data_IF_447874797568
#
_entry.id   IF_447874797568
#
_cell.length_a   1.000
_cell.length_b   1.000
_cell.length_c   1.000
_cell.angle_alpha   90.00
_cell.angle_beta   90.00
_cell.angle_gamma   90.00
#
_symmetry.space_group_name_H-M   'P 1'
#
loop_
_entity.id
_entity.type
_entity.pdbx_description
1 polymer ?
#
# COMPACT_ATOMS: atom_id res chain seq x y z
N UNK A 1 10.68 16.73 -14.73
CA UNK A 1 11.70 16.62 -13.89
C UNK A 1 12.05 15.47 -13.39
N UNK A 2 13.75 15.36 -13.83
CA UNK A 2 14.77 14.31 -13.28
C UNK A 2 14.96 14.16 -11.86
N UNK A 3 15.13 13.12 -11.37
CA UNK A 3 15.19 12.69 -9.95
C UNK A 3 15.83 10.93 -9.69
N UNK A 4 16.53 10.88 -8.79
CA UNK A 4 16.88 9.86 -8.51
C UNK A 4 17.63 8.83 -9.29
N UNK A 5 19.03 9.56 -10.08
CA UNK A 5 19.39 9.30 -11.03
C UNK A 5 20.36 8.22 -10.60
N UNK A 6 20.88 7.04 -11.61
CA UNK A 6 21.85 6.49 -10.39
C UNK A 6 22.64 5.22 -12.05
N UNK A 7 23.61 5.06 -11.61
CA UNK A 7 24.54 4.39 -13.01
C UNK A 7 25.29 3.43 -11.95
N UNK A 8 25.44 1.71 -12.53
CA UNK A 8 25.83 0.70 -12.30
C UNK A 8 27.22 0.39 -13.42
N UNK A 9 27.90 -0.55 -12.63
CA UNK A 9 29.01 -0.96 -13.69
C UNK A 9 28.89 -2.02 -14.42
N UNK A 10 27.57 -2.87 -14.44
CA UNK A 10 26.36 -3.88 -14.38
C UNK A 10 25.62 -3.78 -14.95
N UNK A 11 24.87 -4.49 -15.70
CA UNK A 11 23.45 -4.63 -16.00
C UNK A 11 22.12 -4.97 -15.02
N UNK A 12 21.39 -4.41 -14.62
CA UNK A 12 20.61 -5.10 -13.38
C UNK A 12 19.55 -5.88 -13.70
N UNK A 13 19.23 -7.05 -13.24
CA UNK A 13 18.06 -7.78 -13.78
C UNK A 13 16.77 -6.99 -13.68
N UNK A 14 15.51 -7.90 -14.10
CA UNK A 14 14.65 -7.31 -14.32
C UNK A 14 13.91 -7.07 -12.71
N UNK A 15 14.50 -8.02 -11.84
CA UNK A 15 14.13 -8.38 -10.42
C UNK A 15 14.32 -7.23 -9.50
N UNK A 16 15.88 -6.87 -9.73
CA UNK A 16 16.35 -5.67 -9.05
C UNK A 16 15.79 -4.64 -9.69
N UNK A 17 15.80 -3.92 -11.18
CA UNK A 17 15.06 -2.88 -11.61
C UNK A 17 13.56 -2.44 -10.65
N UNK A 18 13.08 -3.94 -10.65
CA UNK A 18 11.23 -4.35 -9.79
C UNK A 18 11.79 -3.41 -8.45
N UNK A 19 12.69 -4.12 -7.60
CA UNK A 19 12.72 -3.71 -6.17
C UNK A 19 13.39 -2.33 -6.42
N UNK A 20 14.12 -2.01 -7.38
CA UNK A 20 15.07 -0.59 -7.09
C UNK A 20 13.55 0.69 -7.68
N UNK A 21 12.39 0.17 -8.21
CA UNK A 21 11.64 1.09 -8.54
C UNK A 21 10.59 1.37 -7.57
N UNK A 22 10.81 0.11 -6.68
CA UNK A 22 9.67 0.79 -5.24
C UNK A 22 7.97 0.80 -5.54
N UNK A 23 7.65 0.87 -6.83
CA UNK A 23 6.12 1.28 -6.97
C UNK A 23 6.43 2.94 -6.89
N UNK A 24 7.94 3.54 -7.39
CA UNK A 24 7.99 5.02 -7.56
C UNK A 24 7.94 5.63 -6.40
N UNK A 25 8.60 5.18 -5.53
CA UNK A 25 8.88 5.56 -4.31
C UNK A 25 9.94 5.62 -3.94
N UNK A 26 11.31 6.55 -3.49
CA UNK A 26 12.59 6.91 -3.09
C UNK A 26 13.04 5.43 -2.14
N UNK A 27 14.17 4.66 -3.42
CA UNK A 27 14.76 3.76 -2.38
C UNK A 27 16.58 4.02 -2.37
N UNK A 28 16.81 3.82 -1.33
CA UNK A 28 18.69 4.31 -1.16
C UNK A 28 18.98 2.84 -2.17
N UNK A 29 19.97 3.36 -3.11
CA UNK A 29 20.43 2.65 -4.34
C UNK A 29 21.97 2.51 -3.40
N UNK A 30 22.38 2.71 -2.61
CA UNK A 30 23.67 2.60 -2.38
C UNK A 30 23.74 1.44 -0.57
N UNK A 31 22.39 0.71 -0.81
CA UNK A 31 22.20 -0.47 0.14
C UNK A 31 21.70 -1.41 -0.85
N UNK A 32 22.21 -3.01 -0.54
CA UNK A 32 21.33 -4.23 -0.83
C UNK A 32 20.48 -4.47 0.07
N UNK A 33 18.95 -4.46 -0.61
CA UNK A 33 17.97 -5.36 -0.43
C UNK A 33 16.82 -5.94 -0.85
N UNK A 34 16.21 -6.96 -0.53
CA UNK A 34 14.87 -7.73 -0.95
C UNK A 34 16.25 -8.59 -1.81
N UNK A 35 15.82 -8.10 -3.17
CA UNK A 35 15.83 -8.82 -4.75
C UNK A 35 17.23 -7.72 -5.37
N UNK A 36 16.85 -6.42 -4.75
CA UNK A 36 18.09 -5.63 -5.42
C UNK A 36 19.72 -5.97 -5.07
N UNK A 37 20.55 -6.63 -5.59
CA UNK A 37 21.96 -7.21 -4.93
C UNK A 37 23.20 -6.35 -5.43
N UNK A 38 22.94 -5.40 -5.86
CA UNK A 38 23.89 -4.82 -6.79
C UNK A 38 24.66 -3.47 -6.33
N UNK A 39 24.64 -3.55 -5.30
CA UNK A 39 24.21 -1.75 -4.67
C UNK A 39 26.57 -1.31 -4.55
N UNK A 40 26.88 -2.82 -4.38
CA UNK A 40 28.37 -2.58 -4.63
C UNK A 40 29.27 -2.13 -5.88
N UNK A 41 28.31 -2.65 -7.08
CA UNK A 41 28.50 -2.34 -8.56
C UNK A 41 28.03 -0.61 -8.68
N UNK A 42 27.77 0.02 -7.84
CA UNK A 42 26.79 1.44 -8.34
C UNK A 42 28.13 2.37 -8.23
N UNK A 43 28.16 2.87 -9.35
CA UNK A 43 29.23 3.78 -10.08
C UNK A 43 28.65 5.46 -9.70
N UNK A 44 27.47 5.90 -9.69
CA UNK A 44 27.17 6.83 -9.55
C UNK A 44 25.81 7.09 -9.12
N UNK A 45 25.44 7.61 -8.10
CA UNK A 45 24.09 8.10 -7.12
C UNK A 45 23.79 9.26 -6.90
N UNK A 46 22.68 10.29 -7.92
CA UNK A 46 22.21 11.89 -7.29
C UNK A 46 20.83 11.71 -7.31
N UNK A 47 20.45 12.26 -5.96
CA UNK A 47 19.17 12.34 -5.34
C UNK A 47 18.52 13.27 -5.50
N UNK A 48 19.29 14.53 -6.15
CA UNK A 48 18.71 15.40 -6.62
C UNK A 48 17.63 16.38 -5.65
N UNK A 49 18.50 16.17 -4.37
CA UNK A 49 17.66 16.98 -3.17
C UNK A 49 18.12 17.77 -2.37
N UNK A 50 18.88 18.88 -3.22
CA UNK A 50 20.30 19.84 -2.36
C UNK A 50 19.13 20.66 -2.45
N UNK A 51 17.87 21.24 -3.39
CA UNK A 51 17.21 21.87 -2.97
C UNK A 51 17.51 23.71 -4.14
N UNK A 52 19.20 23.88 -3.76
CA UNK A 52 20.00 24.79 -3.86
C UNK A 52 21.36 24.46 -4.68
N UNK A 53 21.65 25.49 -5.20
CA UNK A 53 23.40 25.73 -5.47
C UNK A 53 23.09 24.82 -7.19
N UNK A 54 24.14 24.61 -7.57
CA UNK A 54 24.90 23.53 -8.86
C UNK A 54 25.60 22.66 -8.77
N UNK A 55 25.70 22.13 -7.44
CA UNK A 55 26.45 20.58 -7.45
C UNK A 55 25.33 19.75 -7.25
N UNK A 56 25.59 18.71 -7.75
CA UNK A 56 24.67 17.51 -7.60
C UNK A 56 26.01 16.35 -6.65
N UNK A 57 25.47 16.29 -5.56
CA UNK A 57 26.59 15.23 -4.46
C UNK A 57 25.77 13.84 -5.20
N UNK A 58 27.04 13.01 -5.40
CA UNK A 58 27.16 11.69 -5.47
C UNK A 58 27.07 10.96 -4.17
N UNK A 59 25.95 10.20 -3.73
CA UNK A 59 25.62 9.42 -2.92
C UNK A 59 26.19 7.84 -2.98
N UNK A 60 26.55 7.22 -4.08
CA UNK A 60 27.58 6.19 -4.26
C UNK A 60 28.89 5.88 -3.17
N UNK A 61 29.53 7.37 -2.94
CA UNK A 61 30.66 6.84 -2.32
C UNK A 61 31.92 6.80 -3.30
N UNK A 62 31.60 7.29 -4.52
CA UNK A 62 32.79 7.29 -5.32
C UNK A 62 33.22 8.90 -5.89
N UNK A 63 32.48 9.43 -5.12
CA UNK A 63 32.77 11.09 -6.05
C UNK A 63 32.85 11.78 -6.81
N UNK A 64 31.86 11.01 -7.73
CA UNK A 64 31.03 11.56 -8.91
C UNK A 64 30.09 12.60 -8.98
N UNK A 65 30.63 13.69 -8.36
CA UNK A 65 29.78 14.95 -8.23
C UNK A 65 29.52 15.35 -9.46
N UNK A 66 28.12 15.94 -9.63
CA UNK A 66 27.53 16.17 -11.09
C UNK A 66 27.43 17.87 -10.90
N UNK A 67 27.54 18.61 -11.35
CA UNK A 67 27.55 20.22 -11.83
C UNK A 67 26.22 20.44 -13.37
N UNK A 68 24.88 21.13 -12.22
CA UNK A 68 23.95 22.04 -12.58
C UNK A 68 24.16 22.95 -14.37
N UNK A 69 23.92 23.06 -15.28
CA UNK A 69 24.27 23.86 -16.18
C UNK A 69 22.83 24.51 -16.88
N UNK A 70 22.53 25.39 -16.40
CA UNK A 70 21.00 26.23 -17.16
C UNK A 70 19.55 25.29 -16.42
N UNK A 71 19.85 24.14 -15.66
CA UNK A 71 18.67 24.26 -15.06
C UNK A 71 18.27 24.38 -13.62
N UNK A 72 17.20 24.49 -12.87
CA UNK A 72 16.63 25.38 -12.05
C UNK A 72 16.06 24.06 -10.95
N UNK A 73 16.28 24.27 -9.87
CA UNK A 73 15.59 23.90 -8.42
C UNK A 73 14.55 23.94 -8.98
N UNK A 74 13.09 23.38 -9.05
CA UNK A 74 12.25 23.18 -8.64
C UNK A 74 11.48 22.66 -7.69
N UNK A 75 10.60 23.28 -7.03
CA UNK A 75 9.65 22.85 -5.85
C UNK A 75 8.57 22.17 -6.37
N UNK A 76 8.40 22.15 -7.71
CA UNK A 76 6.83 21.16 -8.16
C UNK A 76 7.75 19.82 -8.26
N UNK A 77 9.02 19.06 -7.33
CA UNK A 77 8.74 17.49 -7.04
C UNK A 77 7.69 16.68 -7.27
N UNK A 78 7.38 15.78 -8.06
CA UNK A 78 6.18 14.59 -7.77
C UNK A 78 6.05 15.03 -5.87
N UNK A 79 5.41 15.35 -5.15
CA UNK A 79 4.79 15.05 -4.11
C UNK A 79 5.11 13.47 -4.39
N UNK A 80 5.61 13.15 -3.52
CA UNK A 80 4.90 11.60 -3.32
C UNK A 80 3.27 11.41 -3.51
N UNK A 81 3.12 10.95 -4.16
CA UNK A 81 1.26 11.16 -3.94
C UNK A 81 0.75 11.42 -2.93
N UNK A 82 0.63 12.53 -2.39
CA UNK A 82 -0.10 13.03 -0.79
C UNK A 82 -1.13 12.01 -0.85
N UNK A 83 -0.59 10.67 0.37
CA UNK A 83 -1.20 9.80 0.43
C UNK A 83 -2.41 10.55 0.89
N UNK A 84 -3.28 10.67 1.01
CA UNK A 84 -4.56 10.93 1.39
C UNK A 84 -5.02 10.03 1.65
N UNK A 85 -5.58 9.87 3.06
CA UNK A 85 -5.96 9.00 3.77
C UNK A 85 -7.64 8.94 2.91
N UNK A 86 -7.66 7.40 2.46
CA UNK A 86 -8.87 7.29 2.28
C UNK A 86 -10.23 6.85 2.91
N UNK A 87 -11.43 7.51 3.10
CA UNK A 87 -12.44 7.27 3.96
C UNK A 87 -13.66 6.77 3.30
N UNK A 88 -13.07 6.02 2.06
CA UNK A 88 -14.49 5.34 1.45
C UNK A 88 -13.65 4.28 0.72
N UNK A 89 -14.40 2.93 0.12
CA UNK A 89 -13.85 1.82 -0.77
C UNK A 89 -15.06 1.57 -1.81
N UNK A 90 -14.58 1.30 -2.97
CA UNK A 90 -15.44 0.72 -3.87
C UNK A 90 -15.82 -0.46 -3.36
N UNK A 91 -16.86 -1.47 -3.22
CA UNK A 91 -17.11 -2.79 -3.29
C UNK A 91 -17.87 -3.26 -4.35
N UNK A 92 -16.83 -4.02 -4.93
CA UNK A 92 -16.96 -4.73 -6.44
C UNK A 92 -17.62 -6.30 -6.57
N UNK A 93 -17.63 -6.77 -8.01
CA UNK A 93 -17.99 -8.07 -8.35
C UNK A 93 -19.23 -8.38 -8.23
N UNK A 94 -19.20 -9.90 -7.54
CA UNK A 94 -20.32 -10.34 -7.12
C UNK A 94 -20.80 -10.58 -5.45
N UNK A 95 -22.19 -11.42 -5.30
CA UNK A 95 -22.03 -11.54 -4.11
C UNK A 95 -21.29 -12.51 -3.60
N UNK A 96 -20.63 -12.08 -1.74
CA UNK A 96 -19.83 -13.08 -1.51
C UNK A 96 -19.09 -12.63 -0.41
N UNK A 97 -18.43 -13.16 0.21
CA UNK A 97 -17.64 -12.62 1.17
C UNK A 97 -16.37 -11.48 1.68
N UNK A 98 -16.70 -10.28 2.31
CA UNK A 98 -15.34 -9.65 2.16
C UNK A 98 -14.94 -9.44 3.59
N UNK A 99 -13.72 -9.68 3.70
CA UNK A 99 -12.28 -8.83 4.72
C UNK A 99 -12.39 -7.72 5.14
N UNK A 100 -12.96 -7.01 5.88
CA UNK A 100 -12.90 -5.47 5.67
C UNK A 100 -12.96 -4.84 7.29
N UNK A 101 -12.03 -3.89 7.14
CA UNK A 101 -11.89 -2.79 8.80
C UNK A 101 -12.32 -1.79 8.49
N UNK A 102 -11.87 -0.48 9.43
CA UNK A 102 -12.32 1.08 9.53
C UNK A 102 -11.19 1.96 9.81
N UNK A 103 -10.47 2.77 8.94
CA UNK A 103 -9.74 3.92 9.30
C UNK A 103 -10.22 4.86 10.49
N UNK A 104 -11.58 4.60 10.78
CA UNK A 104 -12.32 5.60 11.57
C UNK A 104 -12.51 5.12 12.66
N UNK A 105 -11.92 4.80 14.34
CA UNK A 105 -12.69 4.49 15.44
C UNK A 105 -13.85 5.19 15.84
N UNK A 106 -14.88 4.02 16.52
CA UNK A 106 -16.16 4.61 17.34
C UNK A 106 -17.12 4.95 16.15
N UNK A 107 -17.10 5.44 14.99
CA UNK A 107 -17.63 5.67 13.86
C UNK A 107 -18.98 3.84 13.91
N UNK A 108 -20.23 3.73 14.08
CA UNK A 108 -21.09 3.29 13.87
C UNK A 108 -20.99 1.99 12.90
N UNK A 109 -21.29 0.54 12.92
CA UNK A 109 -21.40 -0.63 11.84
C UNK A 109 -22.23 0.12 10.44
N UNK A 110 -23.51 0.50 11.46
CA UNK A 110 -24.64 0.72 10.56
C UNK A 110 -24.01 1.83 9.55
N UNK A 111 -23.31 3.09 10.52
CA UNK A 111 -22.84 3.82 9.07
C UNK A 111 -22.03 3.57 7.68
N UNK A 112 -21.23 2.50 8.93
CA UNK A 112 -20.08 2.21 7.51
C UNK A 112 -20.62 1.44 6.28
N UNK A 113 -22.18 0.61 6.46
CA UNK A 113 -22.60 -0.74 6.11
C UNK A 113 -23.60 -0.30 5.35
N UNK A 114 -24.47 1.17 5.06
CA UNK A 114 -24.92 2.03 4.50
C UNK A 114 -25.67 1.34 3.62
N UNK A 115 -24.68 1.37 2.90
CA UNK A 115 -24.96 1.05 1.18
C UNK A 115 -25.03 -0.71 0.97
N UNK A 116 -24.91 -1.26 1.94
CA UNK A 116 -25.00 -2.69 1.41
C UNK A 116 -26.13 -3.47 2.37
N UNK A 117 -26.85 -4.59 1.68
CA UNK A 117 -27.99 -5.34 2.38
C UNK A 117 -27.63 -5.83 3.88
N UNK A 118 -28.15 -5.60 4.90
CA UNK A 118 -27.57 -6.04 6.42
C UNK A 118 -28.63 -7.21 6.23
N UNK A 119 -28.49 -8.12 7.26
CA UNK A 119 -29.69 -8.81 8.31
C UNK A 119 -28.74 -9.50 9.16
N UNK A 120 -30.47 -10.35 10.68
CA UNK A 120 -29.61 -10.51 11.59
C UNK A 120 -29.11 -10.22 12.82
N UNK A 121 -29.18 -8.52 12.78
CA UNK A 121 -28.71 -7.93 13.70
C UNK A 121 -30.02 -6.46 14.10
N UNK A 122 -29.74 -5.81 14.83
CA UNK A 122 -30.94 -4.17 15.19
C UNK A 122 -30.12 -3.28 14.23
N UNK A 123 -31.28 -2.89 13.31
CA UNK A 123 -30.76 -1.58 12.60
C UNK A 123 -30.31 -2.01 11.25
N UNK A 124 -30.15 -3.54 10.73
CA UNK A 124 -30.16 -4.05 9.99
C UNK A 124 -31.43 -4.22 8.76
N UNK A 125 -31.52 -4.32 7.54
CA UNK A 125 -32.37 -4.38 6.69
C UNK A 125 -33.74 -5.47 6.86
N UNK A 126 -33.12 -6.68 7.17
CA UNK A 126 -33.54 -7.94 7.76
C UNK A 126 -33.20 -8.46 9.02
N UNK A 127 -33.54 -7.79 9.83
CA UNK A 127 -33.39 -8.06 11.51
C UNK A 127 -33.77 -9.60 12.03
N UNK A 128 -34.63 -10.37 11.36
CA UNK A 128 -35.32 -11.66 11.76
C UNK A 128 -34.60 -13.04 11.18
N UNK A 129 -33.58 -12.45 10.12
CA UNK A 129 -32.91 -13.27 9.22
C UNK A 129 -31.54 -13.88 9.67
N UNK A 130 -31.09 -14.45 9.81
CA UNK A 130 -29.48 -14.72 9.75
C UNK A 130 -28.53 -13.83 9.88
N UNK A 131 -27.78 -13.72 10.69
CA UNK A 131 -26.24 -12.12 10.35
C UNK A 131 -25.28 -12.35 8.96
N UNK A 132 -25.58 -11.47 8.79
CA UNK A 132 -24.15 -11.63 7.69
C UNK A 132 -23.05 -10.44 7.97
N UNK A 133 -22.82 -10.57 9.29
CA UNK A 133 -21.86 -9.67 9.67
C UNK A 133 -21.08 -9.81 11.39
N UNK A 134 -19.72 -9.88 11.14
CA UNK A 134 -18.97 -10.78 12.23
C UNK A 134 -18.09 -10.15 12.17
N UNK A 135 -17.39 -10.46 13.44
CA UNK A 135 -15.89 -10.41 14.00
C UNK A 135 -15.56 -11.90 14.55
N UNK A 136 -14.16 -11.93 14.87
CA UNK A 136 -13.54 -12.67 15.62
C UNK A 136 -12.48 -12.77 16.54
N UNK A 137 -12.71 -13.35 17.10
CA UNK A 137 -12.43 -13.51 19.23
C UNK A 137 -12.56 -14.91 19.39
N UNK A 138 -10.68 -15.47 19.10
CA UNK A 138 -11.17 -17.20 19.05
C UNK A 138 -12.84 -17.91 19.21
N UNK A 139 -13.59 -16.99 18.08
CA UNK A 139 -14.79 -17.95 17.23
C UNK A 139 -15.42 -16.45 16.62
N UNK A 140 -16.20 -16.79 15.91
CA UNK A 140 -17.21 -15.80 15.01
C UNK A 140 -18.23 -15.44 15.87
N UNK A 141 -18.15 -14.30 16.03
CA UNK A 141 -19.72 -13.36 16.65
C UNK A 141 -20.19 -12.25 16.04
N UNK A 142 -21.48 -12.71 15.66
CA UNK A 142 -22.29 -11.81 14.90
C UNK A 142 -22.53 -10.52 15.55
N UNK A 143 -22.60 -9.10 14.73
CA UNK A 143 -22.88 -8.06 15.27
C UNK A 143 -24.51 -8.05 15.49
N UNK A 144 -24.60 -7.83 16.61
CA UNK A 144 -26.06 -8.07 17.17
C UNK A 144 -27.25 -6.27 16.99
N UNK A 145 -26.15 -5.68 16.78
CA UNK A 145 -26.72 -4.15 16.77
C UNK A 145 -25.98 -3.36 15.93
N UNK A 146 -26.25 -3.01 14.50
CA UNK A 146 -25.71 -1.90 13.72
C UNK A 146 -25.59 -0.67 14.28
N UNK A 147 -26.74 -0.20 14.98
CA UNK A 147 -27.33 1.63 14.93
C UNK A 147 -26.39 1.59 16.33
N UNK A 148 -26.23 0.80 17.94
CA UNK A 148 -25.01 1.26 18.68
C UNK A 148 -23.52 0.60 18.70
N UNK A 149 -23.25 -0.16 17.81
CA UNK A 149 -21.62 -0.98 17.87
C UNK A 149 -20.89 -0.23 17.29
N UNK A 150 -20.21 0.59 17.78
CA UNK A 150 -18.82 0.87 17.09
C UNK A 150 -17.52 0.33 16.71
N UNK A 151 -17.11 0.60 15.49
CA UNK A 151 -16.22 -0.10 14.42
C UNK A 151 -15.06 0.50 15.87
N UNK A 152 -14.09 -0.34 15.65
CA UNK A 152 -13.02 -0.58 16.82
C UNK A 152 -11.41 -0.61 15.94
N UNK A 153 -10.72 0.55 15.86
CA UNK A 153 -9.49 0.17 15.31
C UNK A 153 -8.79 -0.93 14.96
N UNK A 154 -7.90 -1.38 14.31
CA UNK A 154 -7.62 -3.06 14.24
C UNK A 154 -7.97 -3.95 14.29
N UNK A 155 -9.51 -4.09 14.15
CA UNK A 155 -10.20 -4.89 13.88
C UNK A 155 -10.57 -5.47 12.99
N UNK A 156 -10.47 -6.29 11.95
CA UNK A 156 -11.38 -6.99 11.03
C UNK A 156 -13.13 -7.39 11.46
N UNK A 157 -13.54 -7.19 10.43
CA UNK A 157 -14.60 -7.59 9.89
C UNK A 157 -15.11 -8.77 8.92
N UNK A 158 -15.94 -9.33 9.39
CA UNK A 158 -16.60 -10.06 6.91
C UNK A 158 -17.89 -9.87 7.61
N UNK A 159 -18.18 -9.52 6.03
CA UNK A 159 -19.40 -8.92 5.95
C UNK A 159 -19.69 -9.94 4.63
N UNK A 160 -20.76 -10.24 4.66
CA UNK A 160 -21.35 -11.61 3.19
C UNK A 160 -22.08 -10.26 2.42
N UNK A 161 -21.57 -10.19 1.42
CA UNK A 161 -22.37 -8.97 0.22
C UNK A 161 -23.12 -9.61 -0.42
N UNK A 162 -24.25 -9.24 -0.60
CA UNK A 162 -25.69 -9.31 -2.03
C UNK A 162 -24.87 -8.67 -2.62
N UNK A 163 -25.00 -9.42 -3.71
CA UNK A 163 -24.87 -7.93 -5.11
C UNK A 163 -25.78 -7.24 -5.59
N UNK A 164 -27.16 -7.84 -4.80
CA UNK A 164 -28.58 -7.45 -5.10
C UNK A 164 -28.74 -6.26 -3.80
N UNK A 165 -28.28 -5.27 -3.67
CA UNK A 165 -28.27 -4.52 -2.40
C UNK A 165 -29.81 -4.05 -1.57
N UNK A 166 -30.78 -4.33 -2.71
CA UNK A 166 -32.07 -3.33 -2.18
C UNK A 166 -32.87 -4.74 -2.23
N UNK A 167 -32.28 -6.30 -2.60
CA UNK A 167 -33.74 -7.12 -3.11
C UNK A 167 -34.57 -6.54 -4.18
N UNK A 168 -34.20 -5.63 -4.42
CA UNK A 168 -35.15 -5.84 -6.20
C UNK A 168 -35.14 -6.70 -7.29
N UNK A 169 -34.50 -7.46 -7.44
CA UNK A 169 -33.97 -8.52 -8.00
C UNK A 169 -33.06 -7.80 -9.32
N UNK A 170 -32.31 -6.92 -9.18
CA UNK A 170 -31.06 -6.66 -10.08
C UNK A 170 -29.74 -6.07 -8.94
N UNK A 171 -28.34 -7.11 -9.57
CA UNK A 171 -27.52 -6.40 -9.14
C UNK A 171 -26.90 -4.87 -9.24
N UNK A 172 -26.70 -4.65 -7.93
CA UNK A 172 -26.39 -3.06 -7.76
C UNK A 172 -24.85 -2.67 -7.54
N UNK A 173 -24.36 -3.99 -7.36
CA UNK A 173 -22.11 -3.72 -7.27
C UNK A 173 -21.84 -2.88 -8.90
N UNK A 174 -21.13 -2.23 -8.98
CA UNK A 174 -20.48 -1.84 -7.33
C UNK A 174 -20.76 -0.98 -6.66
N UNK A 175 -20.80 -0.41 -5.46
CA UNK A 175 -21.62 0.52 -4.36
C UNK A 175 -20.26 1.14 -3.50
N UNK A 176 -20.10 2.20 -2.87
CA UNK A 176 -18.98 3.04 -2.00
C UNK A 176 -19.22 2.93 -0.82
N UNK A 177 -18.68 2.18 0.18
CA UNK A 177 -19.06 2.23 1.30
C UNK A 177 -18.03 3.55 1.83
N UNK A 178 -18.44 4.50 2.95
CA UNK A 178 -17.96 5.98 3.45
C UNK A 178 -17.68 5.77 4.82
N UNK A 179 -16.86 5.71 5.72
CA UNK A 179 -17.14 6.39 6.96
C UNK A 179 -16.66 8.04 7.38
N UNK A 180 -17.47 8.11 8.07
CA UNK A 180 -17.64 8.99 8.63
C UNK A 180 -16.39 9.72 10.09
N UNK A 181 -15.61 10.46 9.97
CA UNK A 181 -14.92 10.69 11.44
C UNK A 181 -13.26 10.63 11.45
N UNK A 182 -12.82 11.02 12.44
CA UNK A 182 -11.07 11.34 12.55
C UNK A 182 -10.89 10.11 12.00
N UNK A 183 -9.69 10.17 11.02
CA UNK A 183 -9.05 8.92 10.75
C UNK A 183 -8.01 8.75 11.88
N UNK A 184 -7.98 7.31 12.06
CA UNK A 184 -6.74 6.92 13.03
C UNK A 184 -5.17 7.30 12.00
N UNK A 185 -4.66 8.01 12.59
CA UNK A 185 -3.21 8.41 12.45
C UNK A 185 -2.29 8.03 13.25
N UNK A 186 -2.62 7.49 14.41
CA UNK A 186 -1.42 7.08 15.37
C UNK A 186 -1.46 5.83 15.19
N UNK A 187 -0.10 5.13 16.68
CA UNK A 187 -0.38 3.73 16.36
C UNK A 187 -1.52 2.98 17.04
N UNK A 188 -2.04 2.17 16.65
CA UNK A 188 -2.94 1.01 17.23
C UNK A 188 -2.29 -0.16 17.33
N UNK A 189 -2.55 -0.52 18.82
CA UNK A 189 -2.90 -1.62 19.40
C UNK A 189 -3.95 -2.32 19.66
N UNK A 190 -3.86 -4.32 19.24
CA UNK A 190 -5.54 -4.85 19.69
C UNK A 190 -5.10 -5.78 20.08
N UNK A 191 -5.86 -6.16 21.12
CA UNK A 191 -5.22 -7.43 22.36
C UNK A 191 -5.81 -8.70 21.26
N UNK A 192 -4.71 -9.73 21.33
CA UNK A 192 -4.82 -11.21 20.66
C UNK A 192 -4.88 -12.41 21.09
N UNK A 193 -5.39 -13.26 20.55
CA UNK A 193 -5.60 -14.78 21.44
C UNK A 193 -4.05 -15.57 21.06
N UNK A 194 -3.50 -15.81 22.25
CA UNK A 194 -1.78 -16.55 22.02
C UNK A 194 -2.72 -18.02 20.85
N UNK A 195 -1.57 -18.86 20.86
CA UNK A 195 -1.67 -19.71 20.33
C UNK A 195 -2.94 -20.22 19.02
N UNK A 196 -3.53 -18.77 18.61
CA UNK A 196 -4.81 -18.83 17.90
C UNK A 196 -4.52 -17.67 16.51
N UNK A 197 -5.85 -18.22 15.84
CA UNK A 197 -5.76 -16.80 14.62
C UNK A 197 -6.57 -16.05 15.33
N UNK A 198 -5.98 -14.66 14.70
CA UNK A 198 -6.29 -13.30 14.84
C UNK A 198 -6.98 -12.94 13.66
N UNK A 199 -8.38 -12.15 13.55
CA UNK A 199 -8.93 -11.39 12.77
C UNK A 199 -8.09 -10.44 12.84
N UNK A 200 -7.39 -9.50 11.96
CA UNK A 200 -7.25 -7.88 12.32
C UNK A 200 -7.81 -7.22 11.34
N UNK A 201 -7.62 -5.89 11.15
CA UNK A 201 -8.14 -5.11 9.92
C UNK A 201 -7.12 -3.79 10.04
N UNK A 202 -6.95 -3.42 8.68
CA UNK A 202 -6.03 -2.55 8.61
C UNK A 202 -6.70 -0.96 9.52
N UNK A 203 -6.09 -0.22 10.03
CA UNK A 203 -6.79 0.80 10.75
C UNK A 203 -6.36 1.90 10.62
N UNK A 204 -5.70 2.35 8.97
CA UNK A 204 -5.27 3.49 8.36
C UNK A 204 -6.42 3.91 7.55
N UNK A 205 -6.55 5.02 6.78
CA UNK A 205 -6.90 5.00 5.77
C UNK A 205 -5.49 5.38 4.44
N UNK A 206 -4.58 4.49 4.87
CA UNK A 206 -3.79 4.57 3.66
C UNK A 206 -2.96 2.71 3.82
N UNK A 207 -2.31 2.20 3.06
CA UNK A 207 -1.85 0.54 3.13
C UNK A 207 -1.02 1.05 4.47
N UNK A 208 -1.23 -0.54 5.04
CA UNK A 208 0.33 -1.32 5.55
C UNK A 208 0.93 -1.82 4.71
N UNK A 209 2.50 -1.61 5.18
CA UNK A 209 3.58 -2.49 4.82
C UNK A 209 3.84 -3.96 5.41
N UNK A 210 3.94 -4.92 4.91
CA UNK A 210 3.75 -6.24 6.14
C UNK A 210 5.17 -6.64 6.46
N UNK A 211 6.38 -5.78 5.73
CA UNK A 211 7.71 -5.78 6.10
C UNK A 211 7.82 -5.70 7.60
N UNK A 212 7.69 -4.51 7.51
CA UNK A 212 7.85 -3.10 9.01
C UNK A 212 6.70 -4.10 10.42
N UNK A 213 5.08 -4.10 9.64
CA UNK A 213 5.03 -5.00 10.13
C UNK A 213 4.76 -6.29 11.27
N UNK A 214 5.52 -7.01 10.98
CA UNK A 214 5.95 -8.34 11.25
C UNK A 214 6.72 -8.10 12.07
N UNK A 215 7.92 -7.32 11.62
CA UNK A 215 9.33 -7.09 12.52
C UNK A 215 8.55 -6.58 13.79
N UNK A 216 7.96 -5.20 13.85
CA UNK A 216 7.19 -5.01 14.99
C UNK A 216 6.32 -6.16 16.14
N UNK A 217 5.69 -7.13 15.06
CA UNK A 217 4.84 -7.86 15.49
C UNK A 217 5.57 -9.52 15.93
N UNK A 218 6.79 -9.54 16.22
CA UNK A 218 7.75 -10.69 16.02
C UNK A 218 7.12 -12.04 16.92
N UNK A 219 5.97 -11.79 17.88
CA UNK A 219 5.63 -12.75 18.25
C UNK A 219 4.20 -13.80 17.80
N UNK A 220 4.18 -12.99 16.54
CA UNK A 220 3.58 -14.06 15.68
C UNK A 220 3.80 -14.58 14.17
N UNK A 221 2.96 -15.62 13.95
CA UNK A 221 4.34 -16.11 12.54
C UNK A 221 3.84 -15.28 11.59
N UNK A 222 5.15 -15.08 11.16
CA UNK A 222 5.56 -13.99 9.71
C UNK A 222 4.68 -14.12 8.70
N UNK A 223 3.84 -14.22 8.81
CA UNK A 223 2.65 -14.43 7.23
C UNK A 223 1.04 -14.19 7.50
N UNK A 224 0.84 -12.92 6.80
CA UNK A 224 -0.50 -12.47 6.75
C UNK A 224 -1.10 -13.05 5.86
N UNK A 225 -2.89 -13.19 5.92
CA UNK A 225 -3.56 -14.12 4.97
C UNK A 225 -4.59 -12.59 4.50
N UNK A 226 -4.66 -12.72 3.52
CA UNK A 226 -5.59 -11.31 3.20
C UNK A 226 -6.29 -12.60 1.91
N UNK A 227 -7.98 -12.40 2.17
CA UNK A 227 -9.11 -12.47 1.53
C UNK A 227 -9.17 -12.01 -0.11
N UNK A 228 -9.15 -12.78 -1.13
CA UNK A 228 -9.50 -11.73 -2.38
C UNK A 228 -10.51 -12.66 -3.20
N UNK A 229 -11.65 -12.12 -3.18
CA UNK A 229 -12.56 -12.44 -3.35
C UNK A 229 -12.94 -13.04 -4.86
N UNK A 230 -12.37 -12.01 -5.77
CA UNK A 230 -12.41 -12.55 -7.07
C UNK A 230 -12.04 -13.21 -7.40
N UNK A 231 -10.51 -13.87 -6.83
CA UNK A 231 -10.45 -15.29 -6.58
C UNK A 231 -10.25 -16.13 -6.15
N UNK A 232 -11.26 -15.65 -5.04
CA UNK A 232 -11.69 -16.89 -4.22
C UNK A 232 -10.96 -17.86 -3.50
N UNK A 233 -9.46 -16.79 -2.85
CA UNK A 233 -8.19 -17.51 -2.44
C UNK A 233 -7.85 -16.41 -1.27
N UNK A 234 -7.07 -16.89 -0.48
CA UNK A 234 -6.18 -16.13 0.07
C UNK A 234 -5.00 -15.65 -0.49
N UNK A 235 -4.63 -14.48 -0.57
CA UNK A 235 -3.41 -13.52 -1.13
C UNK A 235 -2.07 -13.85 0.42
N UNK A 236 -1.13 -14.04 0.37
CA UNK A 236 -0.43 -14.41 1.50
C UNK A 236 0.95 -13.33 1.30
N UNK A 237 1.65 -12.91 2.58
CA UNK A 237 2.72 -12.62 2.30
C UNK A 237 3.15 -12.44 3.52
N UNK A 238 4.76 -12.71 3.90
CA UNK A 238 5.75 -13.17 5.03
C UNK A 238 6.92 -12.17 5.47
N UNK A 239 6.64 -10.79 4.78
CA UNK A 239 7.52 -9.66 5.17
C UNK A 239 8.45 -9.51 3.60
N UNK A 240 8.43 -10.95 2.82
CA UNK A 240 9.84 -10.61 2.18
C UNK A 240 9.32 -11.32 0.33
N UNK A 241 8.40 -11.84 0.61
CA UNK A 241 7.72 -12.84 -0.68
C UNK A 241 6.20 -13.38 -0.50
N UNK A 242 5.72 -13.14 -1.16
CA UNK A 242 4.35 -13.28 -1.41
C UNK A 242 3.63 -13.49 -2.68
N UNK A 243 2.19 -13.22 -2.41
CA UNK A 243 1.29 -13.25 -3.67
C UNK A 243 0.61 -12.32 -3.24
N UNK A 244 0.70 -11.53 -2.21
CA UNK A 244 -0.29 -10.12 -2.04
C UNK A 244 0.21 -9.42 -2.21
N UNK A 245 -0.27 -8.20 -3.36
CA UNK A 245 0.51 -7.70 -4.22
C UNK A 245 1.47 -6.28 -3.48
N UNK A 246 2.67 -5.94 -3.87
CA UNK A 246 3.29 -5.14 -3.17
C UNK A 246 3.94 -5.73 -1.31
N UNK A 247 3.23 -6.58 -1.18
CA UNK A 247 3.27 -7.01 0.07
C UNK A 247 2.80 -6.39 1.33
N UNK A 248 1.39 -5.53 0.57
CA UNK A 248 0.39 -4.35 1.10
C UNK A 248 -1.28 -4.72 1.58
N UNK A 249 -1.26 -4.36 2.73
CA UNK A 249 -2.66 -4.48 2.89
C UNK A 249 -3.35 -3.04 2.94
N UNK A 250 -4.32 -3.18 2.07
CA UNK A 250 -4.90 -2.02 1.47
C UNK A 250 -5.76 -1.20 2.63
N UNK A 251 -6.26 -0.01 2.46
CA UNK A 251 -6.83 0.68 3.88
C UNK A 251 -8.41 -0.25 3.56
N UNK A 252 -9.56 -0.46 4.71
CA UNK A 252 -10.24 -0.81 4.71
C UNK A 252 -10.42 -2.77 4.82
N UNK A 253 -9.14 -3.36 4.32
CA UNK A 253 -8.85 -4.61 4.53
C UNK A 253 -8.73 -5.07 5.51
N UNK A 254 -9.27 -6.30 6.07
CA UNK A 254 -9.31 -7.19 6.71
C UNK A 254 -8.04 -8.12 6.51
N UNK A 255 -7.69 -9.23 7.55
CA UNK A 255 -6.19 -10.33 7.24
C UNK A 255 -6.31 -11.17 8.78
N UNK A 256 -5.96 -12.07 7.96
CA UNK A 256 -5.67 -13.19 9.59
C UNK A 256 -4.06 -13.05 9.72
N UNK A 257 -3.87 -13.82 10.79
CA UNK A 257 -2.15 -13.47 11.37
C UNK A 257 -2.38 -14.76 12.47
N UNK A 258 -1.22 -15.63 12.39
CA UNK A 258 -1.55 -16.17 13.40
C UNK A 258 -0.56 -15.99 14.72
N UNK A 259 -0.93 -16.16 16.02
CA UNK A 259 -0.62 -15.93 17.18
C UNK A 259 0.26 -16.78 18.05
N UNK A 260 2.15 -16.72 18.41
CA UNK A 260 2.79 -17.64 18.80
C UNK A 260 2.26 -17.59 20.43
N UNK A 261 3.00 -18.72 20.94
CA UNK A 261 2.56 -19.10 22.02
C UNK A 261 2.34 -17.71 23.43
N UNK A 262 3.40 -17.37 23.14
CA UNK A 262 3.77 -15.92 24.01
C UNK A 262 2.68 -14.99 23.80
N UNK A 263 1.74 -15.09 22.76
CA UNK A 263 0.60 -14.07 22.15
C UNK A 263 0.95 -12.50 22.58
N UNK A 264 0.30 -11.47 22.74
CA UNK A 264 0.64 -10.28 23.27
C UNK A 264 -0.87 -9.64 22.18
N UNK A 265 -0.61 -8.46 22.91
CA UNK A 265 -1.02 -7.30 21.40
C UNK A 265 -0.26 -7.29 20.46
N UNK A 266 -1.13 -7.00 19.30
CA UNK A 266 -0.86 -6.43 18.23
C UNK A 266 -0.48 -5.08 17.69
N UNK A 267 0.27 -4.92 17.56
CA UNK A 267 0.82 -3.12 17.35
C UNK A 267 0.70 -2.89 15.44
N UNK A 268 0.15 -1.92 15.45
CA UNK A 268 0.34 -1.39 13.97
C UNK A 268 1.08 0.15 14.23
N UNK A 269 1.98 0.00 13.74
CA UNK A 269 3.06 1.35 13.82
C UNK A 269 3.03 2.37 12.86
N UNK A 270 3.61 3.82 12.99
CA UNK A 270 3.34 4.69 12.13
C UNK A 270 4.44 3.79 11.05
N UNK A 271 5.70 3.50 11.52
CA UNK A 271 6.85 2.68 10.86
C UNK A 271 6.26 1.61 9.54
N UNK A 272 4.89 1.16 9.96
CA UNK A 272 4.06 0.16 8.82
C UNK A 272 3.24 0.61 8.08
N UNK A 273 3.37 2.15 8.31
CA UNK A 273 2.31 2.81 7.14
C UNK A 273 3.04 2.84 5.81
N UNK A 274 2.37 1.81 4.65
CA UNK A 274 3.31 2.09 3.58
C UNK A 274 3.28 3.75 3.10
N UNK A 275 4.20 4.18 2.56
CA UNK A 275 4.35 5.74 1.85
C UNK A 275 4.31 5.83 0.36
N UNK A 276 3.45 4.43 0.16
CA UNK A 276 3.15 4.12 -1.47
C UNK A 276 1.58 3.53 -1.56
N UNK A 277 0.79 4.27 -2.36
CA UNK A 277 -0.06 2.80 -2.97
C UNK A 277 0.08 1.96 -3.81
N UNK A 278 0.45 0.34 -3.20
CA UNK A 278 0.13 -0.41 -4.49
C UNK A 278 -0.61 0.27 -5.43
N UNK A 279 -0.41 -0.33 -6.95
CA UNK A 279 -1.04 -0.02 -8.17
C UNK A 279 -2.20 -0.32 -8.54
N UNK A 280 -3.26 0.03 -7.03
CA UNK A 280 -4.60 -0.08 -7.03
C UNK A 280 -5.26 0.82 -8.79
N UNK A 281 -5.02 0.48 -9.56
CA UNK A 281 -5.73 0.78 -11.38
C UNK A 281 -5.27 2.46 -11.41
N UNK A 282 -3.88 3.08 -11.11
CA UNK A 282 -4.24 4.13 -11.59
C UNK A 282 -3.82 4.46 -13.44
N UNK A 283 -4.60 4.77 -13.84
CA UNK A 283 -4.51 5.64 -15.25
C UNK A 283 -4.27 6.90 -14.83
N UNK A 284 -2.86 7.60 -15.10
CA UNK A 284 -2.03 8.82 -15.27
C UNK A 284 -2.08 9.04 -16.57
N UNK A 285 -2.89 10.18 -17.34
CA UNK A 285 -2.49 10.47 -18.49
C UNK A 285 -1.51 11.90 -17.92
N UNK A 286 -0.90 11.33 -18.63
CA UNK A 286 0.36 12.81 -18.24
C UNK A 286 0.76 13.10 -19.76
N UNK A 287 0.49 14.35 -20.03
CA UNK A 287 0.60 14.71 -21.44
C UNK A 287 2.00 16.14 -21.46
N UNK A 288 3.64 15.07 -21.54
CA UNK A 288 4.43 16.20 -22.09
C UNK A 288 5.57 15.50 -22.71
N UNK A 289 6.00 15.50 -23.86
CA UNK A 289 7.34 15.24 -24.50
C UNK A 289 8.45 15.66 -23.77
N UNK A 290 9.48 15.06 -23.15
CA UNK A 290 10.51 15.81 -22.48
C UNK A 290 11.67 15.30 -22.93
N UNK A 291 13.12 16.07 -23.09
CA UNK A 291 14.37 15.50 -23.08
C UNK A 291 14.62 15.35 -22.19
N UNK A 292 15.95 14.71 -21.35
CA UNK A 292 17.34 14.65 -20.81
C UNK A 292 18.46 14.19 -21.49
N UNK A 293 18.94 15.21 -21.22
CA UNK A 293 20.84 15.04 -21.74
C UNK A 293 21.93 14.74 -20.65
N UNK A 294 22.17 13.77 -20.65
CA UNK A 294 23.61 13.75 -19.74
C UNK A 294 24.42 13.66 -20.63
N UNK A 295 25.61 14.59 -20.27
CA UNK A 295 26.79 15.04 -20.61
C UNK A 295 28.12 14.60 -19.68
N UNK A 296 28.51 13.67 -19.86
CA UNK A 296 30.20 13.03 -19.36
C UNK A 296 31.41 13.60 -19.81
N UNK A 297 31.96 14.89 -18.87
CA UNK A 297 33.26 15.16 -19.06
C UNK A 297 35.11 14.11 -18.36
N UNK A 298 35.29 13.96 -18.85
CA UNK A 298 36.78 14.23 -18.27
C UNK A 298 37.51 15.10 -18.04
N UNK A 299 37.24 15.74 -18.55
CA UNK A 299 38.01 17.05 -18.93
C UNK A 299 39.29 17.38 -20.73
N UNK A 300 38.53 16.04 -21.11
CA UNK A 300 39.54 15.96 -22.43
C UNK A 300 38.84 15.72 -23.29
N UNK A 301 37.66 14.48 -23.12
CA UNK A 301 36.85 14.24 -23.67
C UNK A 301 34.81 14.60 -22.98
N UNK A 302 33.64 14.37 -24.23
CA UNK A 302 33.31 14.32 -23.51
C UNK A 302 31.82 13.59 -24.43
N UNK A 303 30.93 13.14 -24.10
CA UNK A 303 29.93 12.01 -24.35
C UNK A 303 28.74 12.51 -23.80
N UNK A 304 27.40 12.48 -24.67
CA UNK A 304 26.14 12.68 -24.51
C UNK A 304 24.73 11.74 -24.79
N UNK A 305 24.09 11.66 -23.46
CA UNK A 305 23.71 10.34 -23.46
C UNK A 305 22.50 11.31 -23.47
N UNK A 306 20.87 11.06 -24.68
CA UNK A 306 19.96 11.57 -24.80
C UNK A 306 18.66 10.84 -24.32
N UNK A 307 17.79 11.22 -23.70
CA UNK A 307 16.81 10.49 -22.81
C UNK A 307 15.82 10.84 -23.52
N UNK A 308 14.82 10.68 -24.15
CA UNK A 308 13.43 11.16 -24.85
C UNK A 308 12.16 9.66 -24.73
N UNK A 309 11.46 10.83 -23.67
CA UNK A 309 10.20 10.26 -23.35
C UNK A 309 8.77 10.57 -24.00
N UNK A 310 8.14 9.49 -24.26
CA UNK A 310 6.74 9.47 -25.42
C UNK A 310 5.77 9.26 -24.44
N UNK A 311 4.48 9.81 -24.91
CA UNK A 311 3.31 8.94 -23.99
C UNK A 311 2.87 7.88 -23.82
N UNK A 312 3.19 7.19 -24.49
CA UNK A 312 3.27 5.81 -24.56
C UNK A 312 3.75 4.85 -24.01
N UNK A 313 5.21 5.13 -23.12
CA UNK A 313 6.07 4.19 -22.14
C UNK A 313 7.11 4.07 -22.57
N UNK A 314 7.37 4.18 -24.32
CA UNK A 314 8.59 3.13 -24.55
C UNK A 314 9.59 4.18 -25.08
N UNK A 315 10.60 3.84 -24.38
CA UNK A 315 12.13 4.31 -24.45
C UNK A 315 12.39 4.15 -25.59
N UNK A 316 13.14 4.86 -26.57
CA UNK A 316 13.29 5.10 -27.45
C UNK A 316 14.93 5.61 -27.56
N UNK A 317 15.67 4.55 -27.63
CA UNK A 317 17.05 4.67 -27.74
C UNK A 317 17.63 5.09 -29.05
N UNK A 318 18.13 6.67 -29.45
CA UNK A 318 18.28 7.39 -30.71
C UNK A 318 19.92 6.61 -30.45
N UNK A 319 20.80 6.51 -31.40
CA UNK A 319 22.19 5.89 -31.80
C UNK A 319 22.90 7.01 -31.73
#
# INVERSE_FOLDING_TARGET
SIDETAIWNEALTDAEITALYNSGNELNATASFGNYSSASDLIGYWKMNEGTGTTLTDQSGNGNNGIIYGATWSDDVPSPPSLDPINSIDITGTSGYRFLSSPVSGAIYGDLLEELWTQGATGSDAPGQSPNVWTYNGGWNAITDLNNTTLTAGQGMVVYVFSDTDFDGSDDLPVTLTVNGDMNEQAVTIATNANDWNFLGNPYGLAVDVSPLLVDNSSFNSTVYVWDNAATAYRTHNGQVGDLQDGLVSPFEGFWILAGPDGGDFAFTEESIANSYGNAGRSTTVDSTGHAVFTFSDGEHSSSVYLSFNLQGDVILDP
#
